data_IF_164373949263
#
_entry.id   IF_164373949263
#
_cell.length_a   1.000
_cell.length_b   1.000
_cell.length_c   1.000
_cell.angle_alpha   90.00
_cell.angle_beta   90.00
_cell.angle_gamma   90.00
#
_symmetry.space_group_name_H-M   'P 1'
#
loop_
_entity.id
_entity.type
_entity.pdbx_description
1 polymer ?
#
# COMPACT_ATOMS: atom_id res chain seq x y z
N UNK A 1 -31.92 -9.56 -5.37
CA UNK A 1 -31.16 -10.39 -4.93
C UNK A 1 -29.93 -10.36 -4.96
N UNK A 2 -28.84 -9.96 -3.93
CA UNK A 2 -28.03 -9.18 -3.96
C UNK A 2 -27.16 -11.04 -3.94
N UNK A 3 -26.64 -11.04 -4.88
CA UNK A 3 -25.69 -12.31 -5.00
C UNK A 3 -24.57 -11.95 -4.01
N UNK A 4 -24.48 -12.74 -2.86
CA UNK A 4 -23.56 -12.65 -2.06
C UNK A 4 -22.30 -13.36 -2.58
N UNK A 5 -21.50 -12.82 -3.52
CA UNK A 5 -20.15 -12.81 -3.96
C UNK A 5 -19.00 -12.85 -2.28
N UNK A 6 -18.85 -13.48 -1.75
CA UNK A 6 -17.93 -12.83 -0.24
C UNK A 6 -16.51 -12.29 -1.02
N UNK A 7 -16.82 -11.04 -0.74
CA UNK A 7 -15.53 -9.98 -1.15
C UNK A 7 -13.97 -10.48 -1.22
N UNK A 8 -13.00 -10.88 -1.95
CA UNK A 8 -11.63 -11.30 -1.63
C UNK A 8 -11.34 -10.43 -0.32
N UNK A 9 -10.67 -11.38 0.90
CA UNK A 9 -9.86 -10.72 1.81
C UNK A 9 -9.13 -9.35 1.31
N UNK A 10 -8.23 -9.82 -0.01
CA UNK A 10 -7.41 -8.94 -0.41
C UNK A 10 -8.02 -7.69 -0.63
N UNK A 11 -9.27 -7.44 -1.30
CA UNK A 11 -10.11 -6.69 -1.90
C UNK A 11 -10.43 -5.57 -0.49
N UNK A 12 -10.69 -6.23 0.44
CA UNK A 12 -11.73 -6.10 1.59
C UNK A 12 -10.76 -5.53 2.02
N UNK A 13 -8.89 -5.50 2.94
CA UNK A 13 -8.51 -5.04 2.99
C UNK A 13 -7.88 -3.91 2.43
N UNK A 14 -7.84 -3.80 0.78
CA UNK A 14 -7.71 -2.56 -0.03
C UNK A 14 -8.56 -1.76 0.54
N UNK A 15 -10.01 -1.89 0.44
CA UNK A 15 -11.18 -1.02 0.81
C UNK A 15 -11.33 -0.32 2.15
N UNK A 16 -11.06 -0.92 3.63
CA UNK A 16 -10.56 -0.74 4.25
C UNK A 16 -8.91 0.10 4.27
N UNK A 17 -8.11 -0.16 4.38
CA UNK A 17 -7.19 0.85 3.53
C UNK A 17 -7.53 1.96 3.07
N UNK A 18 -7.98 1.94 2.24
CA UNK A 18 -8.58 3.27 0.90
C UNK A 18 -9.28 3.66 1.74
N UNK A 19 -10.62 3.30 3.10
CA UNK A 19 -10.98 3.69 3.99
C UNK A 19 -10.24 4.92 4.83
N UNK A 20 -9.12 4.33 5.72
CA UNK A 20 -8.66 4.74 6.84
C UNK A 20 -7.34 5.92 6.13
N UNK A 21 -6.71 5.51 4.73
CA UNK A 21 -5.79 6.64 4.26
C UNK A 21 -6.78 7.97 3.46
N UNK A 22 -8.24 7.83 3.43
CA UNK A 22 -9.42 8.99 2.77
C UNK A 22 -9.70 9.55 4.40
N UNK A 23 -9.92 9.15 5.49
CA UNK A 23 -10.38 9.97 6.49
C UNK A 23 -9.34 10.12 7.32
N UNK A 24 -8.35 9.92 7.21
CA UNK A 24 -7.14 10.32 7.39
C UNK A 24 -6.52 11.58 7.11
N UNK A 25 -6.87 11.65 5.57
CA UNK A 25 -6.68 12.59 4.84
C UNK A 25 -7.56 14.03 5.00
N UNK A 26 -8.83 13.48 5.04
CA UNK A 26 -9.66 14.76 5.68
C UNK A 26 -9.42 15.21 7.09
N UNK A 27 -9.13 14.71 7.78
CA UNK A 27 -8.96 14.85 9.32
C UNK A 27 -7.54 15.51 9.33
N UNK A 28 -6.37 15.27 8.48
CA UNK A 28 -5.27 16.48 8.29
C UNK A 28 -5.66 17.84 8.20
N UNK A 29 -6.34 18.06 7.55
CA UNK A 29 -6.63 19.47 6.81
C UNK A 29 -6.99 20.30 8.10
N UNK A 30 -8.06 20.04 9.58
CA UNK A 30 -8.24 20.32 10.80
C UNK A 30 -6.97 20.36 11.61
N UNK A 31 -6.10 19.30 11.58
CA UNK A 31 -4.76 19.08 12.14
C UNK A 31 -3.54 20.15 11.56
N UNK A 32 -3.09 20.62 10.15
CA UNK A 32 -2.52 21.16 9.51
C UNK A 32 -3.44 22.53 10.16
N UNK A 33 -4.29 23.06 10.18
CA UNK A 33 -4.93 24.65 10.62
C UNK A 33 -4.76 24.47 12.27
N UNK A 34 -4.33 23.47 12.99
CA UNK A 34 -3.82 23.38 14.42
C UNK A 34 -5.25 23.41 15.28
N UNK A 35 -6.02 22.46 14.94
CA UNK A 35 -7.67 22.83 15.47
C UNK A 35 -7.69 21.38 16.21
N UNK A 36 -7.29 20.62 15.89
CA UNK A 36 -7.18 18.81 15.93
C UNK A 36 -5.76 18.41 16.62
N UNK A 37 -5.43 17.73 17.62
CA UNK A 37 -4.16 17.32 18.17
C UNK A 37 -4.45 16.19 17.38
N UNK A 38 -2.85 15.53 16.84
CA UNK A 38 -2.72 14.36 15.73
C UNK A 38 -1.36 13.91 16.52
N UNK A 39 -0.98 12.80 16.28
CA UNK A 39 -0.41 11.42 16.70
C UNK A 39 0.27 10.53 15.56
N UNK A 40 1.29 11.14 14.69
CA UNK A 40 1.86 10.78 13.44
C UNK A 40 1.75 9.50 13.77
N UNK A 41 2.49 8.50 15.09
CA UNK A 41 2.63 7.31 15.42
C UNK A 41 1.57 6.51 15.73
N UNK A 42 0.57 6.73 15.43
CA UNK A 42 -1.18 6.11 15.07
C UNK A 42 -1.12 6.23 13.83
N UNK A 43 -0.80 6.61 12.58
CA UNK A 43 -1.22 6.33 11.77
C UNK A 43 -0.17 5.75 11.03
N UNK A 44 0.86 5.59 11.49
CA UNK A 44 2.25 4.83 10.78
C UNK A 44 1.99 3.62 11.44
N UNK A 45 1.91 3.14 12.80
CA UNK A 45 1.15 2.02 13.55
C UNK A 45 -0.10 1.39 13.09
N UNK A 46 -0.78 2.14 12.64
CA UNK A 46 -2.22 1.05 12.00
C UNK A 46 -2.04 0.83 10.57
N UNK A 47 -0.71 1.66 9.71
CA UNK A 47 -0.56 0.90 8.31
C UNK A 47 0.42 -0.02 8.67
N UNK A 48 1.37 -0.28 9.42
CA UNK A 48 1.98 -1.68 9.87
C UNK A 48 1.18 -2.67 10.39
N UNK A 49 0.05 -2.50 10.83
CA UNK A 49 -0.36 -3.66 11.25
C UNK A 49 -1.50 -3.94 10.08
N UNK A 50 -1.99 -3.07 9.20
CA UNK A 50 -2.76 -3.48 8.11
C UNK A 50 -1.68 -4.36 6.97
N UNK A 51 -0.74 -3.84 7.10
CA UNK A 51 0.34 -4.87 6.31
C UNK A 51 0.79 -6.24 7.24
N UNK A 52 0.64 -6.07 8.12
CA UNK A 52 1.23 -7.82 8.96
C UNK A 52 -0.05 -8.37 9.09
N UNK A 53 -1.33 -7.83 8.95
CA UNK A 53 -2.37 -8.93 8.90
C UNK A 53 -2.41 -8.80 7.03
N UNK A 54 -1.85 -8.63 6.27
CA UNK A 54 -1.68 -9.14 4.99
C UNK A 54 -0.49 -9.73 4.57
N UNK A 55 0.68 -10.12 5.45
CA UNK A 55 1.69 -11.15 5.97
C UNK A 55 1.01 -12.27 6.11
N UNK A 56 0.08 -12.27 7.32
CA UNK A 56 -0.29 -13.33 8.43
C UNK A 56 -1.37 -14.32 7.71
N UNK A 57 -2.45 -12.96 6.82
CA UNK A 57 -3.80 -13.89 6.16
C UNK A 57 -2.97 -13.90 4.77
N UNK A 58 -2.84 -13.66 4.12
CA UNK A 58 -2.08 -13.47 2.59
C UNK A 58 -1.02 -14.43 2.29
N UNK A 59 0.35 -14.05 3.10
CA UNK A 59 1.70 -14.03 2.49
C UNK A 59 2.36 -13.18 2.19
N UNK A 60 1.47 -12.28 1.05
CA UNK A 60 1.99 -10.92 0.58
C UNK A 60 3.04 -10.06 1.63
N UNK A 61 4.15 -10.25 0.95
CA UNK A 61 5.06 -8.97 1.48
C UNK A 61 5.34 -7.86 0.93
N UNK A 62 5.32 -6.67 1.15
CA UNK A 62 6.14 -5.40 0.54
C UNK A 62 7.08 -5.84 -0.40
N UNK A 63 7.61 -7.01 -0.38
CA UNK A 63 8.79 -7.51 -1.29
C UNK A 63 8.53 -8.29 -2.42
N UNK A 64 7.05 -9.06 -1.99
CA UNK A 64 6.80 -9.93 -3.06
C UNK A 64 5.72 -10.97 -1.93
N UNK A 65 4.95 -11.82 -3.06
CA UNK A 65 4.29 -13.05 -2.30
C UNK A 65 5.31 -14.05 -1.75
N UNK A 66 4.85 -14.75 -0.66
CA UNK A 66 5.58 -15.75 -0.24
C UNK A 66 4.56 -16.95 0.46
N UNK A 67 4.91 -17.79 -0.07
CA UNK A 67 4.11 -19.22 1.20
C UNK A 67 4.15 -19.13 1.91
N UNK A 68 2.75 -18.66 2.52
CA UNK A 68 2.90 -19.35 4.40
C UNK A 68 4.01 -20.16 4.72
N UNK A 69 4.69 -19.67 5.37
CA UNK A 69 6.27 -20.60 6.35
C UNK A 69 6.17 -19.94 7.57
N UNK A 70 6.77 -20.49 8.31
CA UNK A 70 7.14 -20.35 9.93
C UNK A 70 7.76 -18.87 10.05
N UNK A 71 8.77 -18.38 9.24
CA UNK A 71 9.61 -17.35 9.69
C UNK A 71 8.58 -16.45 9.26
N UNK A 72 7.16 -16.32 7.78
CA UNK A 72 6.67 -15.16 7.31
C UNK A 72 5.60 -15.07 8.51
N UNK A 73 5.39 -16.07 9.28
CA UNK A 73 4.46 -16.12 10.30
C UNK A 73 5.03 -15.27 11.33
N UNK A 74 6.40 -15.40 11.85
CA UNK A 74 6.93 -14.49 13.02
C UNK A 74 7.23 -13.59 12.51
N UNK A 75 7.62 -12.89 11.52
CA UNK A 75 8.07 -11.70 10.96
C UNK A 75 6.42 -10.72 11.11
N UNK A 76 5.09 -10.86 10.18
CA UNK A 76 3.92 -10.83 10.39
C UNK A 76 3.58 -10.62 12.06
N UNK A 77 4.07 -11.52 13.20
CA UNK A 77 3.86 -11.05 14.04
C UNK A 77 4.65 -10.27 15.00
N UNK A 78 5.62 -9.98 14.81
CA UNK A 78 6.84 -9.09 15.09
C UNK A 78 6.09 -7.12 14.60
N UNK A 79 5.59 -7.61 13.59
CA UNK A 79 5.25 -6.20 12.65
C UNK A 79 3.62 -5.72 13.16
N UNK A 80 3.11 -6.95 13.74
CA UNK A 80 1.43 -6.48 14.36
C UNK A 80 2.06 -6.10 15.87
N UNK A 81 2.78 -6.69 16.49
CA UNK A 81 3.13 -6.06 17.71
C UNK A 81 3.83 -4.79 17.73
N UNK A 82 4.93 -4.33 16.66
CA UNK A 82 5.43 -3.16 16.73
C UNK A 82 3.98 -1.96 16.17
N UNK A 83 3.22 -2.13 15.59
CA UNK A 83 2.18 -1.54 15.03
C UNK A 83 1.08 -0.88 16.25
N UNK A 84 1.06 -2.37 17.21
CA UNK A 84 -0.08 -1.90 17.88
C UNK A 84 0.68 -1.36 19.07
N UNK A 85 2.03 -1.28 19.63
CA UNK A 85 2.32 -0.66 20.26
C UNK A 85 2.47 1.47 19.80
N UNK A 86 2.76 0.75 18.69
CA UNK A 86 2.98 2.61 17.95
C UNK A 86 2.07 3.24 17.89
N UNK A 87 0.45 2.58 17.83
CA UNK A 87 -0.64 3.34 18.12
C UNK A 87 -0.87 3.85 19.70
N UNK A 88 -0.86 2.89 20.24
CA UNK A 88 -0.90 3.30 21.85
C UNK A 88 0.33 4.02 22.18
N UNK A 89 1.69 3.76 22.59
CA UNK A 89 2.20 4.81 23.05
C UNK A 89 3.19 5.36 21.67
N UNK A 90 2.88 6.81 21.95
CA UNK A 90 3.53 7.75 20.63
C UNK A 90 4.98 7.96 21.53
N UNK A 91 5.98 8.17 20.03
CA UNK A 91 6.96 8.31 20.36
C UNK A 91 8.16 7.30 21.13
N UNK A 92 7.54 6.05 21.21
CA UNK A 92 8.67 4.84 21.69
C UNK A 92 8.80 4.14 20.50
N UNK A 93 8.58 3.82 19.24
CA UNK A 93 9.14 2.99 18.76
C UNK A 93 8.98 4.16 17.09
N UNK A 94 8.99 5.31 17.11
CA UNK A 94 9.02 6.09 16.31
C UNK A 94 9.68 6.15 14.81
N UNK A 95 11.49 6.06 15.48
CA UNK A 95 12.23 5.81 14.61
C UNK A 95 12.35 5.04 13.78
N UNK A 96 11.84 3.55 14.78
CA UNK A 96 11.81 2.27 14.49
C UNK A 96 10.73 1.71 13.43
N UNK A 97 9.17 2.32 13.52
CA UNK A 97 8.55 2.19 12.38
C UNK A 97 8.20 3.05 11.63
N UNK A 98 9.19 4.08 11.32
CA UNK A 98 9.37 5.42 10.25
C UNK A 98 10.51 4.72 9.29
N UNK A 99 11.72 3.92 9.91
CA UNK A 99 12.84 3.34 9.12
C UNK A 99 12.01 2.22 8.40
N UNK A 100 11.41 1.13 9.24
CA UNK A 100 11.19 -0.24 8.80
C UNK A 100 9.71 0.24 7.82
N UNK A 101 8.53 1.31 7.58
CA UNK A 101 7.74 1.62 6.59
C UNK A 101 8.26 2.09 5.69
N UNK A 102 9.29 3.11 5.89
CA UNK A 102 9.93 3.93 4.69
C UNK A 102 10.82 2.60 3.52
N UNK A 103 11.72 2.06 4.95
CA UNK A 103 12.30 1.45 3.37
C UNK A 103 11.44 0.46 3.00
N UNK A 104 10.52 -0.50 3.45
CA UNK A 104 9.43 -1.56 3.01
C UNK A 104 7.98 -0.83 2.22
N UNK A 105 8.36 0.39 1.83
CA UNK A 105 7.21 1.06 1.35
C UNK A 105 8.17 1.85 -0.65
N UNK A 106 9.51 1.50 -0.06
CA UNK A 106 10.39 1.98 -0.99
C UNK A 106 10.47 0.41 -1.65
N UNK A 107 11.05 -0.21 -1.36
CA UNK A 107 11.11 -1.85 -1.66
C UNK A 107 9.72 -2.11 -2.27
N UNK A 108 8.86 -2.32 -1.60
CA UNK A 108 7.68 -2.30 -2.42
C UNK A 108 6.78 -1.91 -3.46
N UNK A 109 7.76 -0.37 -3.84
CA UNK A 109 7.17 -0.09 -4.84
C UNK A 109 7.96 -0.32 -5.69
N UNK A 110 9.68 -0.28 -5.51
CA UNK A 110 11.15 -0.61 -7.01
C UNK A 110 10.95 -1.85 -7.35
N UNK A 111 10.92 -2.85 -6.40
CA UNK A 111 10.98 -4.36 -6.74
C UNK A 111 9.53 -5.00 -7.79
N UNK A 112 8.61 -4.64 -7.49
CA UNK A 112 7.04 -4.95 -8.40
C UNK A 112 7.26 -3.71 -9.86
N UNK A 113 7.97 -2.65 -9.86
CA UNK A 113 7.96 -1.75 -10.94
C UNK A 113 8.80 -2.03 -11.75
N UNK A 114 10.50 -2.75 -11.26
CA UNK A 114 11.64 -3.03 -12.14
C UNK A 114 11.10 -4.11 -12.58
N UNK A 115 10.66 -5.18 -12.14
CA UNK A 115 10.05 -6.32 -12.85
C UNK A 115 8.81 -6.23 -13.84
N UNK A 116 8.29 -5.54 -13.69
CA UNK A 116 7.31 -4.99 -14.47
C UNK A 116 7.88 -4.32 -15.88
N UNK A 117 8.96 -3.15 -15.60
CA UNK A 117 9.51 -2.75 -16.84
C UNK A 117 10.79 -3.38 -17.38
N UNK A 118 11.23 -3.97 -16.77
CA UNK A 118 12.29 -4.83 -17.82
C UNK A 118 11.93 -5.44 -18.22
N UNK A 119 10.61 -6.54 -18.54
CA UNK A 119 10.42 -6.98 -19.65
C UNK A 119 9.62 -6.60 -20.74
N UNK A 120 9.21 -5.28 -20.81
CA UNK A 120 8.48 -4.22 -21.49
C UNK A 120 9.71 -3.67 -22.30
N UNK A 121 10.72 -2.88 -21.59
CA UNK A 121 11.78 -2.66 -22.41
C UNK A 121 12.44 -4.03 -23.34
N UNK A 122 12.57 -5.01 -22.88
CA UNK A 122 13.04 -6.24 -23.46
C UNK A 122 12.32 -6.40 -25.20
N UNK A 123 10.89 -6.12 -24.84
CA UNK A 123 10.02 -6.62 -25.72
C UNK A 123 9.95 -5.24 -27.15
N UNK A 124 10.06 -4.10 -26.43
CA UNK A 124 10.17 -2.77 -27.13
C UNK A 124 11.69 -2.80 -27.83
N UNK A 125 13.26 -3.45 -27.44
CA UNK A 125 14.11 -3.56 -27.66
C UNK A 125 14.15 -4.85 -28.83
N UNK A 126 13.21 -5.87 -28.41
CA UNK A 126 12.90 -7.46 -29.51
C UNK A 126 11.37 -7.28 -29.68
N UNK A 127 10.68 -6.23 -30.31
CA UNK A 127 9.30 -6.37 -30.93
C UNK A 127 8.85 -7.85 -31.29
N UNK A 128 7.80 -8.79 -30.20
CA UNK A 128 7.13 -9.73 -30.59
C UNK A 128 6.61 -9.96 -32.17
N UNK A 129 6.84 -10.85 -32.71
CA UNK A 129 6.22 -10.61 -34.13
C UNK A 129 4.65 -10.65 -34.28
N UNK A 130 4.04 -10.76 -33.03
CA UNK A 130 2.58 -11.17 -32.70
C UNK A 130 2.32 -10.15 -31.56
N UNK A 131 1.58 -8.71 -31.49
CA UNK A 131 1.27 -8.02 -30.32
C UNK A 131 0.29 -8.36 -29.27
N UNK A 132 0.97 -9.31 -27.92
CA UNK A 132 -0.10 -9.13 -26.83
C UNK A 132 -0.88 -8.42 -26.72
N UNK A 133 -2.04 -9.31 -27.41
CA UNK A 133 -3.01 -8.11 -26.90
C UNK A 133 -3.47 -8.33 -25.42
N UNK A 134 -2.74 -6.89 -24.93
CA UNK A 134 -3.11 -6.94 -23.20
C UNK A 134 -4.89 -6.66 -23.10
N UNK A 135 -5.76 -7.09 -22.53
CA UNK A 135 -6.78 -6.69 -22.46
C UNK A 135 -7.48 -5.30 -21.41
N UNK A 136 -8.29 -4.60 -21.98
CA UNK A 136 -8.11 -3.21 -21.33
C UNK A 136 -7.71 -3.06 -19.80
N UNK A 137 -8.72 -3.90 -19.61
CA UNK A 137 -8.84 -4.05 -18.16
C UNK A 137 -7.70 -4.44 -17.27
N UNK A 138 -6.64 -5.53 -17.60
CA UNK A 138 -5.44 -5.63 -17.46
C UNK A 138 -4.42 -4.55 -17.56
N UNK A 139 -4.61 -3.66 -18.67
CA UNK A 139 -3.81 -2.13 -18.56
C UNK A 139 -4.11 -1.19 -17.27
N UNK A 140 -5.61 -1.17 -17.02
CA UNK A 140 -5.85 -0.36 -16.06
C UNK A 140 -5.62 -0.39 -15.09
N UNK A 141 -5.35 -1.65 -14.27
CA UNK A 141 -4.46 -2.73 -13.14
C UNK A 141 -3.62 -2.27 -13.29
N UNK A 142 -2.85 -2.24 -14.78
CA UNK A 142 -1.42 -2.24 -14.84
C UNK A 142 -1.18 -0.81 -14.41
N UNK A 143 -1.76 0.35 -14.64
CA UNK A 143 -1.51 1.36 -14.50
C UNK A 143 -1.91 2.30 -12.91
N UNK A 144 -2.90 1.49 -12.69
CA UNK A 144 -3.37 1.99 -10.93
C UNK A 144 -2.61 1.20 -9.78
N UNK A 145 -1.58 0.12 -10.23
CA UNK A 145 -0.53 -0.30 -9.65
C UNK A 145 0.53 0.41 -9.42
N UNK A 146 1.08 0.48 -10.64
CA UNK A 146 2.01 1.51 -11.25
C UNK A 146 1.86 2.76 -10.31
N UNK A 147 0.96 3.69 -9.98
CA UNK A 147 0.63 4.31 -9.52
C UNK A 147 0.90 4.32 -8.35
N UNK A 148 0.19 3.47 -7.52
CA UNK A 148 0.03 2.89 -6.14
C UNK A 148 1.61 2.66 -5.84
N UNK A 149 2.30 2.09 -6.43
CA UNK A 149 3.57 1.49 -5.81
C UNK A 149 4.77 2.97 -6.10
N UNK A 150 4.73 4.29 -6.94
CA UNK A 150 5.11 5.75 -7.15
C UNK A 150 4.68 6.27 -5.68
N UNK A 151 3.64 6.08 -6.03
CA UNK A 151 3.31 6.58 -4.35
C UNK A 151 3.50 6.14 -3.10
N UNK A 152 4.04 4.88 -3.26
CA UNK A 152 4.11 4.35 -2.27
C UNK A 152 5.85 4.89 -1.72
N UNK A 153 6.88 4.99 -2.85
CA UNK A 153 8.12 5.22 -2.95
C UNK A 153 7.57 6.89 -2.56
N UNK A 154 7.19 7.56 -2.59
CA UNK A 154 6.98 8.85 -2.37
C UNK A 154 7.04 9.16 -0.68
N UNK A 155 5.79 7.99 -0.40
CA UNK A 155 5.52 7.96 1.39
C UNK A 155 6.88 7.78 1.93
N UNK A 156 7.28 6.64 1.47
CA UNK A 156 8.62 5.87 1.78
C UNK A 156 9.59 7.16 2.06
N UNK A 157 10.52 7.37 1.06
CA UNK A 157 11.06 8.53 1.14
C UNK A 157 10.54 10.31 2.16
N UNK A 158 9.02 10.33 2.37
CA UNK A 158 8.59 11.41 3.27
C UNK A 158 8.62 10.92 4.32
N UNK A 159 8.88 9.54 4.92
CA UNK A 159 9.24 8.87 5.94
C UNK A 159 10.52 9.30 6.36
N UNK A 160 11.46 9.15 5.69
CA UNK A 160 12.86 8.85 5.98
C UNK A 160 13.45 10.23 5.98
N UNK A 161 12.98 11.21 4.89
CA UNK A 161 13.79 12.89 4.87
C UNK A 161 12.42 13.28 5.57
N UNK A 162 12.28 13.74 6.94
CA UNK A 162 11.46 14.62 7.47
C UNK A 162 11.85 16.08 7.14
N UNK A 163 10.83 16.90 6.43
CA UNK A 163 11.04 17.83 6.40
C UNK A 163 11.23 18.34 4.86
N UNK A 164 11.06 17.13 3.91
CA UNK A 164 11.50 17.61 2.47
C UNK A 164 10.11 17.77 1.77
N UNK A 165 9.11 16.90 2.42
CA UNK A 165 7.49 17.42 2.25
C UNK A 165 6.37 17.88 3.45
N UNK A 166 5.77 19.43 3.02
CA UNK A 166 4.91 19.63 4.11
C UNK A 166 3.96 18.86 4.31
N UNK A 167 3.42 18.81 5.37
CA UNK A 167 2.30 18.01 5.94
C UNK A 167 0.65 18.15 5.48
N UNK A 168 0.51 19.26 4.51
CA UNK A 168 -0.79 19.31 3.69
C UNK A 168 -0.57 18.51 2.53
N UNK A 169 0.82 18.45 1.63
CA UNK A 169 1.17 17.46 0.72
C UNK A 169 0.79 16.36 0.89
N UNK A 170 1.63 15.67 2.19
CA UNK A 170 1.27 14.19 3.03
C UNK A 170 -0.19 14.46 2.79
N UNK A 171 -1.33 15.09 3.40
CA UNK A 171 -2.48 14.71 3.45
C UNK A 171 -3.47 14.26 2.17
N UNK A 172 -2.23 15.20 0.85
CA UNK A 172 -3.16 14.98 -0.62
C UNK A 172 -2.84 14.24 -1.09
N UNK A 173 -1.06 13.08 -1.00
CA UNK A 173 -0.98 11.67 -1.31
C UNK A 173 -1.80 10.93 -0.51
N UNK A 174 -1.60 10.90 0.62
CA UNK A 174 -2.61 9.67 1.46
C UNK A 174 -4.24 9.96 0.71
N UNK A 175 -4.52 10.86 0.43
CA UNK A 175 -6.34 10.89 0.22
C UNK A 175 -6.04 10.61 -1.70
N UNK A 176 -4.92 10.92 -2.55
CA UNK A 176 -4.76 10.15 -3.76
C UNK A 176 -4.57 9.04 -3.04
N UNK A 177 -3.96 8.56 -2.41
CA UNK A 177 -3.81 6.72 -2.38
C UNK A 177 -4.87 6.19 -1.75
N UNK A 178 -6.05 7.12 -0.94
CA UNK A 178 -7.21 6.20 -0.47
C UNK A 178 -7.91 6.26 -1.93
N UNK A 179 -8.08 7.24 -2.59
CA UNK A 179 -8.76 6.81 -3.53
C UNK A 179 -8.49 5.60 -4.58
N UNK A 180 -6.85 5.44 -4.92
CA UNK A 180 -6.67 4.32 -5.74
C UNK A 180 -6.75 2.91 -5.12
N UNK A 181 -6.95 2.83 -4.15
CA UNK A 181 -6.73 1.73 -3.52
C UNK A 181 -8.45 1.40 -3.70
N UNK A 182 -9.36 2.36 -3.57
CA UNK A 182 -10.91 2.04 -4.11
C UNK A 182 -10.73 1.48 -5.63
N UNK A 183 -9.94 2.73 -6.55
CA UNK A 183 -10.16 2.21 -8.02
C UNK A 183 -9.42 0.73 -8.20
N UNK A 184 -8.29 0.34 -6.99
CA UNK A 184 -8.06 -0.96 -7.87
C UNK A 184 -8.87 -2.18 -7.26
N UNK A 185 -9.41 -1.62 -6.04
CA UNK A 185 -10.87 -2.67 -5.46
C UNK A 185 -11.60 -2.51 -6.36
N UNK A 186 -12.37 -1.80 -7.05
CA UNK A 186 -13.24 -1.76 -8.29
C UNK A 186 -12.87 -2.90 -9.30
N UNK A 187 -11.53 -2.40 -9.53
CA UNK A 187 -11.21 -3.27 -11.10
C UNK A 187 -10.96 -4.63 -10.77
N UNK A 188 -10.71 -5.14 -9.60
CA UNK A 188 -10.38 -6.43 -9.34
C UNK A 188 -11.77 -7.02 -8.68
N UNK A 189 -12.83 -6.69 -8.35
CA UNK A 189 -14.43 -6.51 -8.54
C UNK A 189 -14.84 -7.08 -9.69
N UNK A 190 -14.44 -6.49 -10.72
CA UNK A 190 -14.87 -6.36 -11.81
C UNK A 190 -14.19 -7.58 -12.87
N UNK A 191 -12.98 -8.24 -12.70
CA UNK A 191 -12.50 -9.18 -13.09
C UNK A 191 -13.17 -10.51 -12.87
N UNK A 192 -13.84 -11.30 -13.50
CA UNK A 192 -14.38 -12.40 -13.70
C UNK A 192 -13.23 -13.47 -13.08
N UNK A 193 -13.02 -13.72 -12.33
CA UNK A 193 -12.31 -15.13 -11.48
C UNK A 193 -12.36 -16.05 -12.62
N UNK A 194 -10.66 -15.82 -12.93
CA UNK A 194 -10.27 -17.27 -13.89
C UNK A 194 -10.03 -18.29 -13.24
N UNK A 195 -10.79 -19.21 -13.40
CA UNK A 195 -10.86 -20.95 -12.63
C UNK A 195 -9.58 -21.13 -13.00
#
# INVERSE_FOLDING_TARGET
MFRDAPIPFTTALLIFLGVLLGLLAVLLVPVNLGMLPFSPDGQLGLLLVVMSIQVLAIGETPVGQFRRSLPVVLVGLVFVTMGVVSCIVPGLLTGTTVVLLGVLNILGGIIPLTLRVLPMLQEMKNPPAEPAVIPPELKNLLITQSVLNIVGILFGCSMLLPGLIPGLVVAVILFANGLLLFRLAQIISSLPISA
#
